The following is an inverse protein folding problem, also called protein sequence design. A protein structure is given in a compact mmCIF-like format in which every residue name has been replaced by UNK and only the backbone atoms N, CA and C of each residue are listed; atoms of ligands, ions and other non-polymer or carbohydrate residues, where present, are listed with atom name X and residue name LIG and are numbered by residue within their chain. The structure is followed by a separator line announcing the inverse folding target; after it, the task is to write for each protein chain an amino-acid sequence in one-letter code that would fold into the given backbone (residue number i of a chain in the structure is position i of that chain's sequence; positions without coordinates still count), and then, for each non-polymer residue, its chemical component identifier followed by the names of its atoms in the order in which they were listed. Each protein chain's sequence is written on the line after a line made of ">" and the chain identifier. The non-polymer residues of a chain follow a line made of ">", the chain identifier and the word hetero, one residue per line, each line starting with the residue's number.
data_IF_292877238403
#
_entry.id   IF_292877238403
#
_cell.length_a   1.000
_cell.length_b   1.000
_cell.length_c   1.000
_cell.angle_alpha   90.00
_cell.angle_beta   90.00
_cell.angle_gamma   90.00
#
_symmetry.space_group_name_H-M   'P 1'
#
loop_
_entity.id
_entity.type
_entity.pdbx_description
1 polymer ?
#
# COMPACT_ATOMS: atom_id res chain seq x y z
N UNK A 1 -17.76 -0.57 84.73
CA UNK A 1 -18.86 0.60 84.79
C UNK A 1 -19.83 0.24 83.26
N UNK A 2 -20.96 0.42 83.75
CA UNK A 2 -22.75 0.49 82.86
C UNK A 2 -22.73 -0.44 81.95
N UNK A 3 -22.99 -1.49 81.50
CA UNK A 3 -24.23 -1.55 80.90
C UNK A 3 -24.59 -1.23 80.04
N UNK A 4 -25.13 -2.07 78.80
CA UNK A 4 -26.60 -2.30 78.36
C UNK A 4 -26.48 -3.45 77.66
N UNK A 5 -27.13 -4.40 78.40
CA UNK A 5 -27.96 -5.59 77.13
C UNK A 5 -29.07 -5.16 75.84
N UNK A 6 -29.19 -5.45 75.03
CA UNK A 6 -30.84 -6.48 74.61
C UNK A 6 -30.34 -7.54 73.44
N UNK A 7 -31.38 -8.54 74.10
CA UNK A 7 -31.15 -9.39 73.33
C UNK A 7 -33.03 -9.85 72.54
N UNK A 8 -32.59 -10.67 71.72
CA UNK A 8 -33.95 -11.39 70.93
C UNK A 8 -34.15 -11.44 69.57
N UNK A 9 -33.67 -12.71 68.25
CA UNK A 9 -34.55 -13.96 68.40
C UNK A 9 -35.71 -13.74 67.71
N UNK A 10 -35.73 -14.29 66.56
CA UNK A 10 -36.87 -15.43 66.26
C UNK A 10 -37.70 -15.38 65.29
N UNK A 11 -38.10 -16.27 64.28
CA UNK A 11 -38.46 -16.49 63.35
C UNK A 11 -38.81 -16.01 61.93
N UNK A 12 -38.38 -17.23 60.75
CA UNK A 12 -38.67 -18.74 60.75
C UNK A 12 -40.03 -18.55 59.30
N UNK A 13 -40.23 -18.58 58.67
CA UNK A 13 -41.51 -18.96 57.96
C UNK A 13 -41.32 -19.36 56.56
N UNK A 14 -41.10 -20.50 56.13
CA UNK A 14 -40.81 -21.48 54.94
C UNK A 14 -42.42 -21.59 54.92
N UNK A 15 -43.58 -21.62 53.88
CA UNK A 15 -44.91 -22.50 53.64
C UNK A 15 -44.81 -22.30 52.07
N UNK A 16 -45.19 -23.29 51.78
CA UNK A 16 -45.31 -24.11 50.46
C UNK A 16 -46.87 -24.80 50.30
N UNK A 17 -47.05 -24.67 48.76
CA UNK A 17 -48.55 -25.45 49.02
C UNK A 17 -50.14 -24.65 48.86
N UNK A 18 -50.88 -24.46 47.99
CA UNK A 18 -51.85 -25.44 47.08
C UNK A 18 -52.37 -25.12 46.03
N UNK A 19 -52.86 -25.91 44.95
CA UNK A 19 -53.09 -25.50 43.83
C UNK A 19 -54.46 -24.77 43.65
N UNK A 20 -55.32 -24.00 42.53
CA UNK A 20 -56.42 -24.80 41.87
C UNK A 20 -56.24 -24.70 40.57
N UNK A 21 -56.57 -25.74 39.65
CA UNK A 21 -57.04 -25.62 38.38
C UNK A 21 -58.57 -25.15 38.35
N UNK A 22 -58.71 -24.95 36.91
CA UNK A 22 -59.99 -26.02 36.57
C UNK A 22 -60.48 -25.58 35.12
N UNK A 23 -60.49 -26.96 34.17
CA UNK A 23 -61.19 -27.28 32.93
C UNK A 23 -60.79 -27.53 32.05
N UNK A 24 -60.82 -28.92 31.98
CA UNK A 24 -60.95 -29.39 30.42
C UNK A 24 -61.43 -28.91 29.15
N UNK A 25 -61.11 -28.45 28.50
CA UNK A 25 -61.88 -28.53 26.90
C UNK A 25 -61.08 -29.78 26.23
N UNK A 26 -61.88 -30.54 25.84
CA UNK A 26 -61.26 -31.42 24.35
C UNK A 26 -61.68 -30.98 23.38
N UNK A 27 -61.09 -30.47 22.29
CA UNK A 27 -60.99 -30.39 21.16
C UNK A 27 -60.09 -31.11 19.97
N UNK A 28 -60.41 -32.23 19.42
CA UNK A 28 -60.15 -32.58 18.44
C UNK A 28 -59.58 -31.52 17.12
N UNK A 29 -58.77 -31.93 16.87
CA UNK A 29 -58.17 -31.21 15.94
C UNK A 29 -56.83 -31.33 14.70
N UNK A 30 -56.73 -31.99 13.94
CA UNK A 30 -55.91 -32.48 13.49
C UNK A 30 -54.97 -32.14 12.98
N UNK A 31 -53.39 -32.75 12.62
CA UNK A 31 -52.24 -31.74 12.87
C UNK A 31 -51.76 -31.48 11.65
N UNK A 32 -51.97 -29.78 11.86
CA UNK A 32 -51.00 -28.71 10.98
C UNK A 32 -49.63 -28.52 11.16
N UNK A 33 -49.37 -29.48 10.34
CA UNK A 33 -47.68 -28.56 9.73
C UNK A 33 -47.08 -27.73 10.82
N UNK A 34 -45.96 -27.84 11.38
CA UNK A 34 -45.24 -26.93 12.48
C UNK A 34 -44.56 -25.82 11.20
N UNK A 35 -44.93 -24.51 10.38
CA UNK A 35 -43.98 -23.69 10.38
C UNK A 35 -43.55 -22.86 10.93
N UNK A 36 -42.24 -23.35 11.76
CA UNK A 36 -41.09 -22.35 12.26
C UNK A 36 -41.14 -21.11 11.68
N UNK A 37 -42.00 -20.21 12.71
CA UNK A 37 -41.79 -18.62 12.55
C UNK A 37 -40.28 -18.26 13.31
N UNK A 38 -38.86 -18.21 12.18
CA UNK A 38 -38.04 -18.07 12.69
C UNK A 38 -38.39 -16.33 13.17
N UNK A 39 -38.12 -16.03 13.72
CA UNK A 39 -38.03 -14.93 14.34
C UNK A 39 -37.11 -13.90 14.15
N UNK A 40 -36.95 -13.11 12.48
CA UNK A 40 -35.89 -12.28 12.26
C UNK A 40 -35.37 -12.15 13.51
N UNK A 41 -34.56 -12.36 13.75
CA UNK A 41 -33.49 -11.26 14.74
C UNK A 41 -33.36 -9.90 13.65
N UNK A 42 -34.01 -8.82 13.69
CA UNK A 42 -33.49 -7.80 13.66
C UNK A 42 -31.83 -7.33 13.01
N UNK A 43 -31.69 -7.52 12.52
CA UNK A 43 -29.41 -7.41 12.36
C UNK A 43 -29.43 -6.18 12.98
N UNK A 44 -29.30 -5.51 14.01
CA UNK A 44 -28.83 -4.40 14.19
C UNK A 44 -27.79 -3.91 13.96
N UNK A 45 -27.76 -2.89 13.12
CA UNK A 45 -26.82 -2.10 12.25
C UNK A 45 -25.15 -1.85 13.41
N UNK A 46 -24.86 -2.38 12.72
CA UNK A 46 -23.16 -2.74 13.47
C UNK A 46 -22.41 -1.68 13.00
N UNK A 47 -22.44 -1.17 11.61
CA UNK A 47 -21.86 0.20 10.80
C UNK A 47 -21.28 -0.55 9.80
N UNK A 48 -21.32 -1.96 9.95
CA UNK A 48 -20.26 -3.01 8.46
C UNK A 48 -20.40 -1.83 7.20
N UNK A 49 -21.49 -1.56 6.73
CA UNK A 49 -22.41 -0.67 5.56
C UNK A 49 -21.12 0.17 5.09
N UNK A 50 -21.08 1.05 5.99
CA UNK A 50 -19.52 2.51 6.09
C UNK A 50 -18.37 1.94 5.53
N UNK A 51 -17.78 0.85 5.53
CA UNK A 51 -16.64 0.20 5.16
C UNK A 51 -16.92 0.10 3.80
N UNK A 52 -17.57 0.06 3.14
CA UNK A 52 -18.26 -0.91 1.33
C UNK A 52 -16.75 0.16 1.11
N UNK A 53 -16.39 1.23 0.51
CA UNK A 53 -16.02 2.11 0.13
C UNK A 53 -13.74 1.39 0.38
N UNK A 54 -13.98 0.95 1.43
CA UNK A 54 -12.66 0.43 2.06
C UNK A 54 -12.69 -1.30 1.68
N UNK A 55 -13.23 -1.64 1.30
CA UNK A 55 -13.75 -3.21 0.93
C UNK A 55 -13.61 -3.09 -0.53
N UNK A 56 -14.33 -2.29 -1.09
CA UNK A 56 -13.92 -2.26 -2.58
C UNK A 56 -12.46 -2.23 -3.18
N UNK A 57 -11.85 -0.75 -2.26
CA UNK A 57 -10.46 -0.97 -2.87
C UNK A 57 -9.42 -1.85 -2.00
N UNK A 58 -9.90 -2.56 -1.03
CA UNK A 58 -9.09 -3.40 -1.04
C UNK A 58 -9.46 -5.14 -1.68
N UNK A 59 -10.13 -5.64 -2.38
CA UNK A 59 -10.51 -6.22 -3.31
C UNK A 59 -9.79 -5.84 -4.85
N UNK A 60 -9.26 -4.78 -5.05
CA UNK A 60 -9.01 -4.17 -6.34
C UNK A 60 -7.32 -4.43 -5.79
N UNK A 61 -7.25 -4.31 -4.84
CA UNK A 61 -5.83 -4.44 -4.62
C UNK A 61 -4.98 -5.75 -4.56
N UNK A 62 -5.93 -6.73 -3.60
CA UNK A 62 -6.01 -7.80 -3.26
C UNK A 62 -5.81 -8.37 -5.23
N UNK A 63 -6.95 -8.37 -6.30
CA UNK A 63 -6.67 -8.56 -7.74
C UNK A 63 -5.34 -8.07 -7.94
N UNK A 64 -4.96 -6.89 -8.09
CA UNK A 64 -3.79 -6.32 -8.51
C UNK A 64 -2.81 -7.17 -7.77
N UNK A 65 -2.24 -7.44 -6.90
CA UNK A 65 -1.42 -7.89 -6.12
C UNK A 65 -1.12 -9.49 -6.72
N UNK A 66 -2.48 -10.01 -6.27
CA UNK A 66 -2.43 -11.66 -7.40
C UNK A 66 -2.10 -11.54 -8.87
N UNK A 67 -2.54 -10.73 -9.40
CA UNK A 67 -2.38 -10.63 -11.12
C UNK A 67 -0.86 -10.51 -11.08
N UNK A 68 -0.01 -9.88 -10.31
CA UNK A 68 0.99 -8.84 -10.78
C UNK A 68 0.48 -7.18 -11.16
N UNK A 69 -0.50 -6.92 -10.95
CA UNK A 69 -1.22 -5.47 -12.23
C UNK A 69 -0.33 -4.84 -11.33
N UNK A 70 0.89 -4.26 -11.92
CA UNK A 70 1.39 -2.92 -10.84
C UNK A 70 0.74 -1.32 -11.12
N UNK A 71 0.50 -1.68 -12.34
CA UNK A 71 -0.17 -0.43 -13.38
C UNK A 71 -1.75 -0.18 -12.49
N UNK A 72 -2.08 -1.17 -12.76
CA UNK A 72 -3.74 -1.39 -11.69
C UNK A 72 -3.47 -1.02 -10.20
N UNK A 73 -2.99 -1.37 -9.81
CA UNK A 73 -2.37 -1.30 -8.25
C UNK A 73 -2.23 0.01 -8.05
N UNK A 74 -1.42 0.91 -8.73
CA UNK A 74 -1.08 2.18 -8.63
C UNK A 74 -1.97 3.34 -8.93
N UNK A 75 -3.00 3.08 -10.03
CA UNK A 75 -4.09 3.39 -10.33
C UNK A 75 -4.34 3.77 -9.07
N UNK A 76 -5.07 2.48 -8.39
CA UNK A 76 -5.95 2.55 -7.00
C UNK A 76 -5.23 3.11 -6.30
N UNK A 77 -3.75 3.32 -6.11
CA UNK A 77 -3.16 4.29 -4.98
C UNK A 77 -3.14 5.84 -5.40
N UNK A 78 -3.35 5.86 -6.52
CA UNK A 78 -3.33 7.37 -7.22
C UNK A 78 -5.02 8.03 -6.72
N UNK A 79 -5.53 7.39 -6.08
CA UNK A 79 -7.06 8.08 -5.36
C UNK A 79 -6.80 8.39 -4.55
N UNK A 80 -5.98 7.66 -3.70
CA UNK A 80 -6.23 7.94 -2.13
C UNK A 80 -5.02 9.06 -2.13
N UNK A 81 -4.55 9.79 -0.87
CA UNK A 81 -3.55 11.03 -0.49
C UNK A 81 -2.55 10.04 -1.05
N UNK A 82 -1.73 10.91 -1.84
CA UNK A 82 -0.13 10.20 -1.70
C UNK A 82 0.22 11.01 -0.53
N UNK A 83 1.25 9.66 -0.81
CA UNK A 83 2.19 9.45 1.30
C UNK A 83 1.19 9.14 2.26
N UNK A 84 -0.60 8.90 2.03
CA UNK A 84 -0.90 7.84 3.48
C UNK A 84 -0.02 6.62 3.84
N UNK A 85 -0.90 6.59 4.86
CA UNK A 85 0.00 5.30 5.77
C UNK A 85 -0.16 3.65 5.19
N UNK A 86 -1.68 4.03 4.45
CA UNK A 86 -2.21 3.00 3.21
C UNK A 86 -1.81 2.82 2.02
N UNK A 87 -0.97 3.72 1.50
CA UNK A 87 -0.37 4.07 0.24
C UNK A 87 0.93 3.46 0.56
N UNK A 88 1.68 3.90 1.93
CA UNK A 88 3.15 3.10 1.76
C UNK A 88 2.81 1.81 2.22
N UNK A 89 1.98 1.50 2.75
CA UNK A 89 1.36 0.16 2.84
C UNK A 89 2.16 -1.31 1.66
N UNK A 90 0.75 -0.22 0.99
CA UNK A 90 0.57 -1.23 -0.44
C UNK A 90 1.77 -1.31 -1.24
N UNK A 91 2.71 -0.23 -1.45
CA UNK A 91 3.91 0.10 -1.96
C UNK A 91 4.57 -1.18 -1.45
N UNK A 92 4.81 -1.16 -0.14
CA UNK A 92 5.96 -2.45 0.34
C UNK A 92 5.40 -3.52 0.01
N UNK A 93 4.13 -3.72 -0.18
CA UNK A 93 3.44 -5.33 -0.10
C UNK A 93 3.73 -5.02 -2.08
N UNK A 94 3.56 -4.36 -2.83
CA UNK A 94 3.99 -4.55 -4.14
C UNK A 94 5.16 -5.10 -4.91
N UNK A 95 6.01 -4.59 -3.43
CA UNK A 95 7.66 -4.64 -3.47
C UNK A 95 8.38 -6.55 -2.93
N UNK A 96 7.36 -7.15 -2.36
CA UNK A 96 7.09 -8.27 -1.96
C UNK A 96 6.92 -9.47 -3.01
N UNK A 97 8.26 -10.07 -3.07
CA UNK A 97 8.31 -11.33 -4.34
C UNK A 97 7.51 -12.32 -3.86
N UNK A 98 7.01 -12.30 -2.87
CA UNK A 98 5.88 -13.10 -2.44
C UNK A 98 4.36 -13.00 -2.55
N UNK A 99 3.46 -13.99 -2.71
CA UNK A 99 2.07 -13.76 -3.16
C UNK A 99 1.49 -13.11 -2.04
N UNK A 100 0.78 -12.28 -2.24
CA UNK A 100 -0.11 -11.65 -0.94
C UNK A 100 -1.69 -11.65 -1.28
N UNK A 101 -2.20 -12.44 -0.75
CA UNK A 101 -3.47 -12.55 -0.18
C UNK A 101 -4.43 -11.85 0.88
N UNK A 102 -5.35 -10.90 0.59
CA UNK A 102 -5.98 -10.03 1.97
C UNK A 102 -7.24 -11.53 2.28
N UNK A 103 -7.38 -10.84 3.63
CA UNK A 103 -8.61 -11.17 4.48
C UNK A 103 -8.94 -10.07 4.99
N UNK A 104 -10.51 -10.10 5.40
CA UNK A 104 -11.07 -9.06 6.35
C UNK A 104 -11.79 -9.75 7.34
N UNK A 105 -12.28 -9.05 8.70
CA UNK A 105 -12.62 -9.49 9.68
C UNK A 105 -13.54 -8.24 10.15
N UNK A 106 -15.15 -8.63 10.49
CA UNK A 106 -15.55 -7.16 11.67
C UNK A 106 -15.57 -7.83 12.63
N UNK A 107 -15.01 -6.46 14.02
CA UNK A 107 -15.37 -7.17 15.47
C UNK A 107 -15.81 -5.55 15.73
N UNK A 108 -16.52 -5.68 17.00
CA UNK A 108 -17.13 -4.57 18.04
C UNK A 108 -15.87 -4.62 19.04
N UNK A 109 -14.46 -4.08 18.97
CA UNK A 109 -13.48 -4.05 19.53
C UNK A 109 -13.26 -3.43 20.81
N UNK A 110 -14.33 -2.35 21.01
CA UNK A 110 -14.67 -1.56 22.40
C UNK A 110 -15.83 -1.92 23.06
N UNK A 111 -16.79 -2.99 22.01
CA UNK A 111 -18.27 -3.06 23.12
C UNK A 111 -19.58 -2.11 22.72
N UNK A 112 -18.61 -0.96 21.32
CA UNK A 112 -19.69 -0.40 21.85
C UNK A 112 -20.91 -0.44 21.07
N UNK A 113 -20.96 -1.59 20.18
CA UNK A 113 -22.08 -1.95 19.60
C UNK A 113 -22.02 -1.60 17.93
N UNK A 114 -20.65 -0.58 18.06
CA UNK A 114 -20.12 -0.49 16.43
C UNK A 114 -19.04 -1.40 15.78
N UNK A 115 -18.93 -2.26 14.78
CA UNK A 115 -17.96 -2.87 14.22
C UNK A 115 -16.45 -1.86 14.09
N UNK A 116 -15.17 -2.34 13.87
CA UNK A 116 -14.17 -2.34 13.35
C UNK A 116 -14.06 -2.93 12.46
N UNK A 117 -12.99 -2.40 11.14
CA UNK A 117 -13.07 -3.40 10.29
C UNK A 117 -11.31 -4.19 10.31
N UNK A 118 -10.96 -4.62 10.31
CA UNK A 118 -9.37 -5.74 10.50
C UNK A 118 -9.28 -5.91 9.17
N UNK A 119 -8.52 -6.02 8.77
CA UNK A 119 -7.25 -6.73 7.34
C UNK A 119 -6.51 -7.00 7.76
N UNK A 120 -5.81 -8.25 6.67
CA UNK A 120 -4.95 -9.07 7.28
C UNK A 120 -4.32 -9.14 5.73
N UNK A 121 -3.11 -9.48 5.10
CA UNK A 121 -2.43 -9.63 3.85
C UNK A 121 -1.16 -10.76 4.21
N UNK A 122 -1.04 -11.47 5.01
CA UNK A 122 -0.08 -12.95 4.91
C UNK A 122 -0.41 -14.02 5.44
N UNK A 123 -0.39 -15.28 5.07
CA UNK A 123 -0.41 -16.40 6.05
C UNK A 123 0.88 -17.03 5.71
N UNK A 124 1.59 -16.60 6.53
CA UNK A 124 3.47 -16.93 7.20
C UNK A 124 2.84 -17.63 8.19
N UNK A 125 2.76 -19.35 7.66
CA UNK A 125 3.15 -20.58 8.91
C UNK A 125 1.86 -20.86 9.99
N UNK A 126 0.94 -20.27 9.11
CA UNK A 126 -0.41 -20.74 9.91
C UNK A 126 -0.87 -19.49 11.20
N UNK A 127 -0.46 -18.46 11.25
CA UNK A 127 -0.30 -17.02 12.20
C UNK A 127 -1.32 -15.93 11.35
N UNK A 128 -2.54 -15.47 11.70
CA UNK A 128 -3.33 -14.71 11.82
C UNK A 128 -2.79 -13.66 12.03
N UNK A 129 -2.31 -12.52 11.27
CA UNK A 129 -1.80 -11.10 12.09
C UNK A 129 -2.87 -10.04 11.32
N UNK A 130 -2.57 -9.24 11.99
CA UNK A 130 -3.88 -7.58 11.86
C UNK A 130 -2.45 -6.90 11.25
N UNK A 131 -3.38 -6.45 9.64
CA UNK A 131 -2.10 -5.55 8.65
C UNK A 131 -2.76 -3.99 8.64
N UNK A 132 -4.25 -3.59 8.84
CA UNK A 132 -4.57 -2.79 8.62
C UNK A 132 -5.90 -2.80 9.97
N UNK A 133 -6.35 -1.88 10.30
CA UNK A 133 -7.18 -1.56 11.09
C UNK A 133 -7.84 -0.07 10.86
N UNK A 134 -9.32 -0.39 10.68
CA UNK A 134 -10.22 1.19 10.39
C UNK A 134 -11.39 0.85 11.57
N UNK A 135 -11.71 2.14 12.37
CA UNK A 135 -12.89 2.48 12.69
C UNK A 135 -13.73 3.57 12.05
N UNK A 136 -14.90 3.60 12.54
CA UNK A 136 -15.77 4.75 12.33
C UNK A 136 -15.86 5.77 12.79
N UNK A 137 -15.53 7.21 12.26
CA UNK A 137 -15.58 8.77 12.40
C UNK A 137 -16.62 9.09 12.51
N UNK A 138 -18.02 8.34 12.76
CA UNK A 138 -19.35 9.04 12.68
C UNK A 138 -19.57 7.80 11.41
N UNK A 139 -20.08 8.04 10.46
CA UNK A 139 -20.24 7.14 8.76
C UNK A 139 -19.40 7.53 8.03
N UNK A 140 -17.83 7.66 8.03
CA UNK A 140 -16.61 7.35 7.68
C UNK A 140 -15.66 6.59 7.85
N UNK A 141 -15.02 5.73 7.34
CA UNK A 141 -14.12 4.70 7.53
C UNK A 141 -12.72 5.35 7.92
N UNK A 142 -12.18 5.29 9.05
CA UNK A 142 -10.73 6.30 9.27
C UNK A 142 -9.81 5.17 9.71
N UNK A 143 -8.99 5.28 8.72
CA UNK A 143 -7.88 4.28 9.23
C UNK A 143 -6.69 4.65 10.35
N UNK A 144 -7.15 3.80 11.04
CA UNK A 144 -5.86 3.83 12.30
C UNK A 144 -4.54 3.65 12.06
N UNK A 145 -3.99 2.53 11.43
CA UNK A 145 -2.68 2.36 11.25
C UNK A 145 -2.30 0.98 10.66
N UNK A 146 -1.15 0.80 9.77
CA UNK A 146 -0.80 -0.56 8.95
C UNK A 146 0.30 -0.91 9.90
N UNK A 147 0.48 -2.40 9.65
CA UNK A 147 1.33 -3.21 9.63
C UNK A 147 2.02 -3.65 8.89
N UNK A 148 3.55 -3.33 8.50
CA UNK A 148 4.32 -4.17 7.69
C UNK A 148 6.05 -3.99 7.88
N UNK A 149 6.59 -4.73 6.94
CA UNK A 149 7.88 -4.50 6.99
C UNK A 149 8.40 -3.48 5.53
N UNK A 150 8.51 -2.30 5.84
CA UNK A 150 9.41 -1.66 4.16
C UNK A 150 10.24 -2.66 3.27
N UNK A 151 10.20 -2.82 2.44
CA UNK A 151 11.04 -3.03 1.12
C UNK A 151 12.74 -3.05 1.42
N UNK A 152 12.47 -1.53 1.42
CA UNK A 152 13.88 -0.86 1.82
C UNK A 152 14.17 0.43 3.50
N UNK A 153 15.24 0.27 3.50
CA UNK A 153 15.49 1.80 5.15
C UNK A 153 14.80 0.92 6.47
N UNK A 154 14.36 -0.28 6.23
CA UNK A 154 14.61 -1.51 7.75
C UNK A 154 13.53 -0.71 8.16
N UNK A 155 12.73 -0.26 7.95
CA UNK A 155 11.43 0.30 8.94
C UNK A 155 10.24 -0.71 9.37
N UNK A 156 9.46 -0.92 10.13
CA UNK A 156 8.92 -1.76 10.33
C UNK A 156 7.84 -1.40 11.31
N UNK A 157 6.71 -2.25 11.14
CA UNK A 157 5.23 -1.78 12.15
C UNK A 157 4.54 -3.17 12.68
N UNK A 158 4.14 -3.08 13.88
CA UNK A 158 2.64 -4.17 13.91
C UNK A 158 1.93 -3.27 14.90
N UNK A 159 0.64 -4.34 15.23
CA UNK A 159 -0.48 -4.39 15.36
C UNK A 159 -0.44 -5.39 16.43
N UNK A 160 -0.76 -4.74 17.79
CA UNK A 160 -1.48 -6.17 18.83
C UNK A 160 -2.67 -5.84 19.51
N UNK A 161 -3.78 -6.53 19.13
CA UNK A 161 -5.02 -6.35 19.73
C UNK A 161 -5.51 -6.94 21.01
N UNK A 162 -5.80 -6.15 21.89
CA UNK A 162 -6.40 -6.43 23.64
C UNK A 162 -8.17 -6.51 23.18
N UNK A 163 -8.81 -8.03 23.90
CA UNK A 163 -10.22 -7.75 24.50
C UNK A 163 -10.94 -7.02 24.96
N UNK A 164 -10.58 -5.69 25.40
CA UNK A 164 -11.09 -4.55 25.36
C UNK A 164 -11.08 -3.58 24.84
N UNK A 165 -9.93 -4.00 23.44
CA UNK A 165 -10.24 -2.40 22.49
C UNK A 165 -9.61 -1.90 22.73
N UNK A 166 -8.27 -2.45 23.47
CA UNK A 166 -7.15 -1.57 23.22
C UNK A 166 -6.02 -1.86 22.44
N UNK A 167 -5.40 -1.28 21.35
CA UNK A 167 -4.52 -1.57 20.26
C UNK A 167 -2.66 -1.06 20.91
N UNK A 168 -2.16 -1.49 20.45
CA UNK A 168 -0.46 -1.26 20.64
C UNK A 168 -0.30 -1.33 19.11
N UNK A 169 -0.16 0.27 18.57
CA UNK A 169 0.86 0.63 17.24
C UNK A 169 2.57 0.40 18.11
N UNK A 170 3.40 -0.52 17.15
CA UNK A 170 4.62 -0.51 17.09
C UNK A 170 5.06 -0.41 16.01
N UNK A 171 6.68 0.61 16.33
CA UNK A 171 7.64 0.76 15.34
C UNK A 171 8.48 0.84 15.53
N UNK A 172 9.59 0.65 14.52
CA UNK A 172 11.23 0.26 14.81
C UNK A 172 11.62 0.00 13.36
N UNK A 173 13.20 0.57 13.56
CA UNK A 173 14.19 0.43 12.65
C UNK A 173 15.12 -1.14 12.88
N UNK A 174 15.37 -1.58 11.77
CA UNK A 174 16.17 -2.49 11.65
C UNK A 174 17.52 -2.34 12.20
N UNK A 175 18.04 -1.19 12.10
CA UNK A 175 19.27 -1.15 12.90
C UNK A 175 19.24 -0.29 13.88
N UNK A 176 18.18 0.24 14.63
CA UNK A 176 18.13 0.61 15.79
C UNK A 176 17.53 -0.42 16.88
N UNK A 177 18.12 -1.00 18.14
CA UNK A 177 17.12 -2.15 19.19
C UNK A 177 15.81 -1.03 19.37
N UNK A 178 15.87 -0.07 19.79
CA UNK A 178 14.72 0.51 20.03
C UNK A 178 13.20 0.16 19.21
N UNK A 179 12.08 -0.17 20.31
CA UNK A 179 10.74 -0.32 19.52
C UNK A 179 9.86 0.97 20.07
N UNK A 180 9.62 1.91 19.00
CA UNK A 180 8.15 3.11 19.79
C UNK A 180 7.24 2.24 20.23
N UNK A 181 6.83 2.07 21.18
CA UNK A 181 5.29 1.84 21.26
C UNK A 181 4.21 2.97 21.70
N UNK A 182 2.99 3.06 20.70
CA UNK A 182 1.96 4.11 21.30
C UNK A 182 0.83 2.90 21.56
N UNK A 183 -0.03 3.32 22.74
CA UNK A 183 -1.37 2.79 23.08
C UNK A 183 -2.32 3.63 22.68
N UNK A 184 -3.57 2.74 21.90
CA UNK A 184 -4.87 3.94 21.41
C UNK A 184 -6.15 2.68 22.43
N UNK A 185 -6.79 3.67 22.48
CA UNK A 185 -8.38 3.50 23.22
C UNK A 185 -9.40 3.47 21.58
N UNK A 186 -10.32 3.15 21.50
CA UNK A 186 -11.31 3.15 21.04
C UNK A 186 -12.44 3.72 21.48
N UNK A 187 -12.59 5.49 21.06
CA UNK A 187 -14.20 5.65 22.04
C UNK A 187 -15.23 5.53 20.66
N UNK A 188 -16.16 6.52 21.20
CA UNK A 188 -17.46 6.48 19.53
C UNK A 188 -16.78 7.25 18.98
N UNK A 189 -16.16 6.86 17.81
CA UNK A 189 -15.79 7.20 16.59
C UNK A 189 -14.62 7.82 17.16
N UNK A 190 -13.73 7.61 17.87
CA UNK A 190 -12.57 8.60 18.24
C UNK A 190 -11.42 7.39 18.64
N UNK A 191 -10.37 7.31 17.85
CA UNK A 191 -9.11 6.28 18.50
C UNK A 191 -8.31 7.51 19.08
N UNK A 192 -8.32 6.74 20.61
CA UNK A 192 -7.63 8.39 21.37
C UNK A 192 -6.24 7.56 21.51
N UNK A 193 -5.20 8.25 21.34
CA UNK A 193 -4.28 8.18 22.24
C UNK A 193 -3.83 8.28 23.69
N UNK A 194 -3.58 6.73 24.39
CA UNK A 194 -3.33 6.95 26.02
C UNK A 194 -2.03 6.81 26.41
N UNK A 195 -1.17 6.28 25.65
CA UNK A 195 0.10 6.73 26.74
C UNK A 195 1.93 5.99 25.35
N UNK A 196 2.59 6.31 25.56
CA UNK A 196 3.54 6.16 24.53
C UNK A 196 4.95 5.55 25.64
N UNK A 197 5.27 4.40 25.10
CA UNK A 197 6.76 3.93 25.65
C UNK A 197 7.76 3.34 24.56
N UNK A 198 9.15 3.32 25.05
CA UNK A 198 9.74 2.84 24.58
C UNK A 198 10.49 1.39 25.04
N UNK A 199 10.54 0.48 24.17
CA UNK A 199 11.19 -0.75 24.80
C UNK A 199 12.55 -1.19 23.60
N UNK A 200 13.42 -2.05 24.34
CA UNK A 200 14.29 -2.80 23.32
C UNK A 200 13.88 -4.14 22.78
N UNK A 201 14.14 -4.50 21.68
CA UNK A 201 13.92 -5.53 20.61
C UNK A 201 14.96 -6.62 21.51
N UNK A 202 14.38 -7.60 22.07
CA UNK A 202 15.04 -8.75 22.91
C UNK A 202 15.64 -8.13 24.02
N UNK A 203 15.22 -7.49 24.71
CA UNK A 203 15.49 -6.93 26.62
C UNK A 203 13.89 -8.00 27.16
N UNK A 204 14.43 -7.78 28.71
CA UNK A 204 12.99 -8.07 29.29
C UNK A 204 11.87 -7.16 29.27
N UNK A 205 11.50 -6.66 29.51
CA UNK A 205 10.21 -5.82 29.58
C UNK A 205 9.69 -5.69 27.94
N UNK A 206 8.17 -6.36 28.39
CA UNK A 206 6.90 -6.36 27.38
C UNK A 206 6.16 -5.00 26.93
N UNK A 207 5.55 -5.23 26.00
CA UNK A 207 4.76 -4.33 25.62
C UNK A 207 3.82 -3.75 26.76
N UNK A 208 3.37 -4.65 27.05
CA UNK A 208 1.89 -4.84 28.07
C UNK A 208 2.45 -4.47 29.11
N UNK A 209 3.86 -4.55 30.09
CA UNK A 209 4.42 -3.85 31.02
C UNK A 209 4.91 -2.61 30.61
N UNK A 210 5.31 -2.17 29.69
CA UNK A 210 5.71 -0.50 29.52
C UNK A 210 4.17 -0.11 29.17
N UNK A 211 3.93 0.15 28.90
CA UNK A 211 2.44 1.09 28.42
C UNK A 211 1.13 0.59 29.50
N UNK A 212 1.11 -0.95 30.60
CA UNK A 212 0.12 -0.67 31.86
C UNK A 212 -0.66 -1.59 31.17
N UNK A 213 -0.51 -2.54 30.23
CA UNK A 213 -1.50 -3.18 30.04
C UNK A 213 -1.92 -4.50 30.20
N UNK A 214 -3.24 -4.88 30.99
CA UNK A 214 -3.62 -5.61 31.63
C UNK A 214 -4.63 -6.82 31.14
N UNK A 215 -5.44 -5.88 29.96
CA UNK A 215 -5.96 -6.95 29.21
C UNK A 215 -5.05 -8.38 28.54
N UNK A 216 -6.18 -9.24 28.33
CA UNK A 216 -5.41 -10.11 27.11
C UNK A 216 -5.47 -9.81 25.60
N UNK A 217 -4.72 -10.12 25.23
CA UNK A 217 -4.31 -10.14 23.91
C UNK A 217 -5.59 -10.99 23.22
N UNK A 218 -6.09 -10.37 21.85
CA UNK A 218 -7.19 -10.87 21.26
C UNK A 218 -6.74 -11.99 20.77
N UNK A 219 -7.93 -13.74 20.77
CA UNK A 219 -7.63 -14.62 19.39
C UNK A 219 -7.98 -13.91 18.42
N UNK A 220 -7.06 -13.77 17.44
CA UNK A 220 -7.39 -13.45 16.11
C UNK A 220 -8.02 -15.07 15.55
N UNK A 221 -7.88 -16.16 15.66
CA UNK A 221 -8.42 -17.26 15.30
C UNK A 221 -9.60 -17.80 15.26
N UNK A 222 -10.69 -16.86 16.26
CA UNK A 222 -12.23 -16.78 16.68
C UNK A 222 -12.94 -15.66 15.67
N UNK A 223 -12.35 -14.86 14.64
CA UNK A 223 -13.06 -13.90 14.49
C UNK A 223 -13.18 -14.78 13.19
N UNK A 224 -14.35 -14.07 12.54
CA UNK A 224 -14.68 -14.55 11.04
C UNK A 224 -14.34 -14.17 9.84
N UNK A 225 -13.19 -14.34 9.26
CA UNK A 225 -12.09 -13.94 8.47
C UNK A 225 -13.01 -14.31 7.06
N UNK A 226 -13.00 -13.38 6.17
CA UNK A 226 -13.69 -12.81 4.92
C UNK A 226 -12.46 -13.09 3.81
N UNK A 227 -12.37 -14.03 2.86
CA UNK A 227 -11.52 -13.32 1.97
C UNK A 227 -12.12 -12.40 0.95
N UNK A 228 -11.59 -11.72 -0.06
CA UNK A 228 -11.95 -10.94 -0.90
C UNK A 228 -11.83 -12.13 -2.44
N UNK A 229 -13.14 -12.05 -2.93
CA UNK A 229 -13.59 -12.82 -4.09
C UNK A 229 -13.17 -11.60 -4.92
N UNK A 230 -12.38 -12.04 -6.15
CA UNK A 230 -12.23 -11.20 -7.65
C UNK A 230 -13.22 -11.40 -8.08
N UNK A 231 -14.89 -12.07 -8.01
CA UNK A 231 -15.88 -11.91 -8.40
C UNK A 231 -16.59 -10.65 -8.17
N UNK A 232 -15.87 -9.48 -8.81
CA UNK A 232 -17.10 -8.57 -8.97
C UNK A 232 -17.67 -9.02 -10.48
N UNK A 233 -19.06 -9.46 -10.63
CA UNK A 233 -19.58 -9.82 -11.50
C UNK A 233 -19.08 -8.61 -12.57
N UNK A 234 -18.60 -8.89 -13.67
CA UNK A 234 -18.44 -8.66 -15.21
C UNK A 234 -18.27 -9.93 -15.78
N UNK A 235 -19.68 -10.51 -16.03
CA UNK A 235 -19.23 -11.76 -16.80
C UNK A 235 -18.97 -11.03 -18.69
N UNK A 236 -17.57 -10.96 -18.25
CA UNK A 236 -17.41 -11.02 -20.22
C UNK A 236 -17.52 -12.64 -20.70
N UNK A 237 -18.26 -12.97 -20.72
CA UNK A 237 -18.22 -13.87 -22.25
C UNK A 237 -18.19 -13.19 -23.25
N UNK A 238 -16.96 -13.35 -23.49
CA UNK A 238 -16.46 -13.00 -25.11
C UNK A 238 -15.59 -14.13 -25.90
N UNK A 239 -16.03 -15.19 -26.63
CA UNK A 239 -15.90 -15.76 -27.24
C UNK A 239 -14.92 -14.90 -28.36
N UNK A 240 -13.80 -15.76 -28.74
CA UNK A 240 -13.11 -15.46 -29.66
C UNK A 240 -13.29 -14.84 -30.98
N UNK A 241 -13.79 -13.75 -31.45
CA UNK A 241 -13.65 -13.04 -32.50
C UNK A 241 -12.89 -12.36 -32.72
N UNK A 242 -11.72 -11.60 -33.87
CA UNK A 242 -10.97 -10.98 -34.66
C UNK A 242 -11.63 -9.83 -34.31
N UNK A 243 -11.68 -8.92 -33.26
CA UNK A 243 -11.59 -7.71 -33.66
C UNK A 243 -10.12 -6.51 -34.18
N UNK A 244 -9.95 -5.84 -35.46
CA UNK A 244 -9.35 -5.15 -35.30
C UNK A 244 -9.53 -4.15 -34.55
N UNK A 245 -8.43 -4.09 -33.83
CA UNK A 245 -7.57 -3.24 -32.43
C UNK A 245 -7.66 -1.77 -33.74
N UNK A 246 -7.91 -0.23 -32.94
CA UNK A 246 -7.32 0.36 -33.77
C UNK A 246 -5.70 0.78 -33.38
N UNK A 247 -4.84 1.32 -34.63
CA UNK A 247 -3.53 1.29 -34.10
C UNK A 247 -3.30 2.73 -33.58
N UNK A 248 -2.14 2.25 -32.38
CA UNK A 248 -1.67 3.13 -31.56
C UNK A 248 -0.10 2.97 -32.12
N UNK A 249 0.82 4.10 -31.55
CA UNK A 249 2.32 3.91 -31.35
C UNK A 249 2.76 4.03 -29.95
N UNK A 250 3.86 3.00 -30.21
CA UNK A 250 4.66 2.69 -28.40
C UNK A 250 6.19 3.11 -28.96
N UNK A 251 6.70 4.01 -28.11
CA UNK A 251 8.23 4.23 -27.50
C UNK A 251 8.76 2.82 -27.24
N UNK A 252 9.94 1.90 -27.62
CA UNK A 252 11.00 1.52 -27.10
C UNK A 252 12.04 1.97 -27.11
N UNK A 253 12.24 1.70 -25.47
CA UNK A 253 13.69 2.69 -24.94
C UNK A 253 14.35 1.38 -24.62
N UNK A 254 14.20 0.09 -24.88
CA UNK A 254 15.22 -0.64 -24.10
C UNK A 254 15.88 -1.27 -25.74
N UNK A 255 17.18 -1.70 -26.05
CA UNK A 255 18.64 -2.38 -26.56
C UNK A 255 18.25 -3.78 -27.27
N UNK A 256 17.39 -4.64 -26.24
CA UNK A 256 17.59 -5.49 -26.36
C UNK A 256 15.91 -6.59 -26.46
N UNK A 257 14.98 -5.56 -26.41
CA UNK A 257 13.95 -6.04 -27.65
C UNK A 257 14.06 -7.07 -28.69
N UNK A 258 13.45 -8.43 -28.63
CA UNK A 258 13.19 -9.32 -29.88
C UNK A 258 11.83 -9.07 -30.88
N UNK A 259 12.10 -8.77 -31.91
CA UNK A 259 10.73 -9.25 -32.65
C UNK A 259 10.54 -10.79 -32.61
N UNK A 260 9.52 -10.99 -32.66
CA UNK A 260 9.03 -12.35 -32.80
C UNK A 260 7.82 -12.46 -34.18
N UNK A 261 8.65 -14.28 -35.05
CA UNK A 261 7.79 -14.29 -35.93
C UNK A 261 5.57 -14.36 -35.56
N UNK A 262 5.57 -14.86 -34.41
CA UNK A 262 3.70 -15.10 -33.77
C UNK A 262 3.97 -14.45 -32.28
N UNK A 263 2.88 -14.25 -31.39
CA UNK A 263 2.77 -13.90 -30.48
C UNK A 263 3.27 -14.84 -29.39
N UNK A 264 4.30 -14.97 -29.16
CA UNK A 264 5.06 -16.19 -28.47
C UNK A 264 6.51 -16.31 -28.36
N UNK A 265 6.54 -15.84 -26.68
CA UNK A 265 8.48 -16.37 -26.55
C UNK A 265 8.88 -17.17 -27.48
N UNK A 266 8.37 -18.83 -26.98
CA UNK A 266 8.76 -20.05 -28.25
C UNK A 266 8.92 -19.33 -29.73
N UNK A 267 8.42 -18.61 -30.30
CA UNK A 267 8.35 -18.02 -31.62
C UNK A 267 9.68 -17.92 -32.12
N UNK A 268 9.84 -17.85 -33.36
CA UNK A 268 11.62 -17.72 -33.93
C UNK A 268 11.65 -16.17 -34.01
N UNK A 269 12.74 -15.60 -33.60
CA UNK A 269 13.06 -14.27 -33.73
C UNK A 269 13.05 -13.75 -34.46
N UNK A 270 12.48 -12.43 -35.40
CA UNK A 270 12.92 -11.95 -36.54
C UNK A 270 13.71 -10.57 -36.28
N UNK A 271 14.63 -10.74 -35.32
CA UNK A 271 15.64 -9.84 -35.41
C UNK A 271 15.18 -8.81 -34.01
N UNK A 272 16.17 -7.86 -34.06
CA UNK A 272 15.93 -6.94 -32.41
C UNK A 272 15.26 -5.29 -33.02
N UNK A 273 14.22 -5.16 -32.27
CA UNK A 273 13.72 -3.31 -33.17
C UNK A 273 14.34 -2.63 -32.63
N UNK A 274 14.56 -1.39 -33.18
CA UNK A 274 15.50 -0.83 -32.99
C UNK A 274 14.64 0.36 -32.08
N UNK A 275 15.47 0.91 -31.54
CA UNK A 275 15.00 2.43 -30.36
C UNK A 275 13.75 3.38 -31.34
N UNK A 276 12.91 3.75 -30.13
CA UNK A 276 12.00 4.75 -31.41
C UNK A 276 10.62 4.03 -31.01
N UNK A 277 10.16 5.41 -31.83
CA UNK A 277 8.30 5.47 -32.06
C UNK A 277 8.04 3.86 -32.97
N UNK A 278 7.35 3.07 -33.07
CA UNK A 278 6.55 2.04 -33.48
C UNK A 278 5.23 2.23 -33.71
N UNK A 279 4.42 1.82 -34.59
CA UNK A 279 3.40 2.01 -34.82
C UNK A 279 3.01 0.12 -34.78
N UNK A 280 1.87 0.03 -33.55
CA UNK A 280 0.96 -1.34 -33.83
C UNK A 280 -0.27 -1.42 -34.09
N UNK A 281 -0.70 -2.71 -34.99
CA UNK A 281 -1.84 -2.46 -35.64
C UNK A 281 -2.54 -4.04 -35.03
N UNK A 282 -1.88 -4.37 -34.11
CA UNK A 282 -2.82 -5.71 -33.27
C UNK A 282 -2.35 -6.05 -32.12
N UNK A 283 -3.46 -5.93 -31.52
CA UNK A 283 -2.84 -6.94 -29.83
C UNK A 283 -3.51 -7.83 -29.65
N UNK A 284 -2.53 -9.04 -29.16
CA UNK A 284 -2.88 -10.13 -28.43
C UNK A 284 -2.07 -11.18 -27.29
N UNK A 285 -2.90 -11.03 -26.25
CA UNK A 285 -3.11 -11.57 -25.18
C UNK A 285 -1.69 -13.00 -25.10
N UNK A 286 -0.76 -13.38 -25.19
CA UNK A 286 -0.36 -14.73 -25.20
C UNK A 286 1.21 -15.13 -24.31
N UNK A 287 1.24 -16.19 -23.64
CA UNK A 287 2.49 -16.49 -22.70
C UNK A 287 2.80 -15.84 -21.54
N UNK A 288 1.89 -14.90 -21.04
CA UNK A 288 1.67 -14.14 -19.87
C UNK A 288 2.06 -12.52 -20.60
N UNK A 289 2.08 -12.11 -21.95
CA UNK A 289 2.75 -11.30 -22.52
C UNK A 289 1.37 -10.83 -23.38
N UNK A 290 1.48 -9.04 -23.49
CA UNK A 290 0.86 -8.56 -24.13
C UNK A 290 1.64 -8.49 -25.51
N UNK A 291 1.30 -8.91 -26.71
CA UNK A 291 2.03 -8.53 -27.93
C UNK A 291 1.12 -7.83 -28.74
N UNK A 292 2.29 -6.20 -29.58
CA UNK A 292 2.28 -6.44 -30.18
C UNK A 292 2.73 -6.05 -31.79
N UNK A 293 1.46 -6.20 -32.96
CA UNK A 293 2.09 -6.30 -34.24
C UNK A 293 2.67 -5.28 -35.17
N UNK A 294 3.90 -5.16 -35.58
CA UNK A 294 4.48 -3.93 -35.92
C UNK A 294 3.74 -3.62 -37.50
N UNK A 295 3.24 -2.47 -37.25
CA UNK A 295 2.76 -2.01 -39.02
C UNK A 295 3.86 -2.77 -40.19
N UNK A 296 5.19 -2.32 -39.62
CA UNK A 296 6.19 -2.62 -40.53
C UNK A 296 6.22 -4.23 -41.27
N UNK A 297 5.16 -5.27 -40.56
CA UNK A 297 5.21 -6.22 -40.87
C UNK A 297 6.16 -6.95 -40.34
N UNK A 298 7.35 -6.69 -39.40
CA UNK A 298 8.56 -7.31 -38.99
C UNK A 298 8.01 -8.39 -38.26
N UNK A 299 7.24 -8.42 -37.51
CA UNK A 299 6.96 -9.40 -36.52
C UNK A 299 5.74 -8.82 -35.34
N UNK A 300 5.87 -9.39 -33.94
CA UNK A 300 5.30 -9.21 -32.68
C UNK A 300 6.33 -9.10 -31.64
N UNK A 301 5.92 -7.42 -31.07
CA UNK A 301 6.84 -7.33 -29.69
C UNK A 301 5.79 -7.72 -28.44
N UNK A 302 6.66 -7.67 -27.84
CA UNK A 302 6.08 -7.53 -26.23
C UNK A 302 5.90 -6.24 -25.76
N UNK A 303 4.48 -5.72 -25.76
CA UNK A 303 4.64 -4.46 -25.20
C UNK A 303 4.65 -3.93 -23.85
N UNK A 304 4.89 -4.96 -23.28
CA UNK A 304 5.57 -4.52 -21.86
C UNK A 304 6.66 -4.02 -21.41
N UNK A 305 7.56 -4.03 -22.96
CA UNK A 305 8.97 -3.10 -22.92
C UNK A 305 8.82 -2.01 -23.44
N UNK A 306 7.61 -1.53 -23.97
CA UNK A 306 7.33 -0.39 -24.51
C UNK A 306 6.35 0.56 -23.83
N UNK A 307 6.12 2.00 -24.05
CA UNK A 307 5.46 2.62 -23.82
C UNK A 307 4.68 3.14 -24.63
N UNK A 308 3.07 3.19 -24.26
CA UNK A 308 1.51 3.64 -25.23
C UNK A 308 2.30 4.84 -25.58
N UNK A 309 2.17 6.05 -26.76
CA UNK A 309 2.27 7.16 -27.42
C UNK A 309 1.09 7.10 -27.98
N UNK A 310 0.02 8.17 -27.07
CA UNK A 310 -1.37 8.11 -26.73
C UNK A 310 -1.43 9.26 -27.78
N UNK A 311 -2.30 9.39 -29.19
CA UNK A 311 -2.43 10.06 -30.42
C UNK A 311 -2.81 11.33 -30.00
N UNK A 312 -3.20 11.91 -28.49
CA UNK A 312 -3.48 12.86 -28.57
C UNK A 312 -1.97 13.80 -27.46
N UNK A 313 -1.53 13.66 -28.73
CA UNK A 313 -0.35 15.59 -28.78
C UNK A 313 0.74 15.09 -30.04
N UNK A 314 -0.16 15.83 -31.12
CA UNK A 314 0.94 15.75 -32.06
C UNK A 314 2.47 15.99 -31.44
N UNK A 315 3.24 16.06 -32.17
CA UNK A 315 4.66 16.93 -32.23
C UNK A 315 4.52 18.34 -32.19
N UNK A 316 4.69 18.68 -30.66
CA UNK A 316 4.41 19.98 -30.28
C UNK A 316 5.93 20.23 -29.38
N UNK A 317 6.85 20.68 -30.41
CA UNK A 317 8.13 21.46 -30.08
C UNK A 317 7.75 22.05 -28.43
N UNK A 318 8.52 20.96 -27.22
CA UNK A 318 8.79 21.49 -26.47
C UNK A 318 8.13 23.21 -25.94
N UNK A 319 6.93 23.28 -25.18
CA UNK A 319 7.03 24.18 -23.91
C UNK A 319 7.93 23.71 -22.76
N UNK A 320 8.90 23.93 -22.99
CA UNK A 320 9.70 23.58 -21.54
C UNK A 320 9.03 24.03 -20.39
N UNK A 321 9.07 23.31 -19.49
CA UNK A 321 8.34 22.94 -17.66
C UNK A 321 9.35 23.96 -17.86
N UNK A 322 8.69 24.91 -16.28
CA UNK A 322 10.02 25.72 -15.97
C UNK A 322 10.62 25.25 -14.82
N UNK A 323 10.78 23.92 -14.54
CA UNK A 323 11.09 23.60 -13.28
C UNK A 323 11.22 21.45 -13.81
N UNK A 324 12.18 20.88 -12.72
CA UNK A 324 11.86 19.57 -12.93
C UNK A 324 10.76 18.70 -12.91
N UNK A 325 10.46 18.05 -14.01
CA UNK A 325 9.36 17.19 -13.78
C UNK A 325 9.22 16.04 -14.01
N UNK A 326 9.32 15.06 -12.27
CA UNK A 326 9.28 13.76 -11.54
C UNK A 326 8.71 12.79 -12.84
N UNK A 327 7.73 12.98 -13.44
CA UNK A 327 6.97 12.20 -14.04
C UNK A 327 7.54 11.94 -15.22
N UNK A 328 8.62 13.08 -16.07
CA UNK A 328 9.09 12.83 -17.20
C UNK A 328 10.31 12.03 -16.71
N UNK A 329 11.33 12.61 -15.66
CA UNK A 329 12.27 11.69 -15.47
C UNK A 329 12.04 10.05 -15.21
N UNK A 330 10.88 9.82 -14.49
CA UNK A 330 10.44 8.62 -14.49
C UNK A 330 10.41 7.91 -15.39
N UNK A 331 9.91 8.28 -16.78
CA UNK A 331 9.57 8.13 -18.02
C UNK A 331 10.74 7.67 -18.68
N UNK A 332 12.02 7.91 -18.04
CA UNK A 332 13.19 8.27 -18.81
C UNK A 332 13.53 9.41 -19.76
N UNK A 333 12.30 10.31 -19.86
CA UNK A 333 12.76 11.75 -21.04
C UNK A 333 13.19 12.66 -19.43
N UNK A 334 14.68 13.09 -19.76
CA UNK A 334 15.44 13.89 -18.88
C UNK A 334 15.29 15.62 -19.25
N UNK A 335 14.50 15.70 -20.25
CA UNK A 335 14.72 16.96 -20.96
C UNK A 335 13.87 18.29 -19.83
N UNK A 336 13.62 17.47 -19.03
CA UNK A 336 12.48 19.21 -18.05
C UNK A 336 14.21 19.81 -16.93
N UNK A 337 15.11 18.47 -16.91
CA UNK A 337 16.71 18.65 -16.16
C UNK A 337 17.57 19.10 -16.96
N UNK A 338 17.70 18.86 -18.32
CA UNK A 338 18.77 19.19 -18.91
C UNK A 338 19.29 19.88 -18.36
N UNK A 339 20.69 20.28 -19.24
CA UNK A 339 21.83 21.38 -18.59
C UNK A 339 22.82 20.59 -17.03
N UNK A 340 23.67 21.49 -17.22
CA UNK A 340 24.37 21.50 -15.92
C UNK A 340 24.33 21.62 -14.79
N UNK A 341 24.67 20.81 -13.55
CA UNK A 341 24.48 20.75 -12.09
C UNK A 341 25.75 20.70 -11.71
N UNK A 342 25.91 21.47 -10.45
CA UNK A 342 26.95 21.62 -9.51
C UNK A 342 26.44 21.85 -8.67
N UNK A 343 27.56 20.72 -7.58
CA UNK A 343 27.29 21.01 -5.87
C UNK A 343 28.52 21.89 -5.43
N UNK A 344 28.32 22.25 -3.94
CA UNK A 344 29.25 22.88 -3.37
C UNK A 344 30.73 21.90 -2.93
N UNK A 345 31.23 20.85 -3.52
CA UNK A 345 32.19 20.25 -3.64
C UNK A 345 33.03 20.47 -5.09
N UNK A 346 32.40 21.33 -5.92
CA UNK A 346 32.74 21.42 -6.89
C UNK A 346 32.67 20.07 -7.88
N UNK A 347 31.93 19.25 -7.99
CA UNK A 347 31.36 18.55 -8.61
C UNK A 347 30.37 18.65 -9.52
N UNK A 348 30.56 18.25 -10.98
CA UNK A 348 29.39 18.59 -11.73
C UNK A 348 28.85 17.49 -12.23
N UNK A 349 27.06 17.40 -12.72
CA UNK A 349 26.87 16.05 -13.59
C UNK A 349 26.06 17.22 -14.27
N UNK A 350 26.52 16.87 -15.75
CA UNK A 350 25.35 16.77 -17.08
C UNK A 350 24.62 16.25 -17.39
N UNK A 351 23.30 16.82 -18.01
CA UNK A 351 22.25 15.65 -18.38
C UNK A 351 22.13 16.04 -19.39
N UNK A 352 21.35 15.10 -20.73
CA UNK A 352 20.80 15.82 -21.70
C UNK A 352 19.30 14.90 -21.74
N UNK A 353 18.55 14.88 -22.55
CA UNK A 353 17.15 14.55 -23.30
C UNK A 353 17.06 13.02 -22.27
N UNK A 354 18.21 11.81 -22.64
CA UNK A 354 18.57 10.51 -22.34
C UNK A 354 18.98 10.55 -20.89
N UNK A 355 19.58 11.49 -20.31
CA UNK A 355 19.94 11.26 -18.59
C UNK A 355 21.61 11.64 -18.74
N UNK A 356 22.44 11.26 -17.72
CA UNK A 356 23.74 11.63 -17.65
C UNK A 356 24.39 11.25 -18.79
N UNK A 357 24.67 12.84 -19.25
CA UNK A 357 25.98 13.11 -20.75
C UNK A 357 27.40 12.88 -20.54
N UNK A 358 27.39 13.98 -18.98
CA UNK A 358 28.63 14.14 -18.88
C UNK A 358 28.95 14.15 -16.71
N UNK A 359 29.99 14.00 -16.86
CA UNK A 359 30.57 14.14 -14.94
C UNK A 359 31.58 14.80 -15.38
N UNK A 360 31.85 15.61 -14.32
CA UNK A 360 33.02 16.83 -14.43
C UNK A 360 33.60 17.08 -15.72
N UNK A 361 32.54 17.34 -16.61
CA UNK A 361 33.01 17.99 -18.16
C UNK A 361 33.42 16.55 -19.13
N UNK A 362 33.89 15.17 -18.46
CA UNK A 362 34.06 14.58 -19.29
C UNK A 362 32.49 13.45 -19.71
N UNK A 363 32.76 12.65 -20.91
CA UNK A 363 31.65 12.18 -21.10
C UNK A 363 31.80 10.88 -20.03
N UNK A 364 30.82 10.32 -20.12
CA UNK A 364 30.49 8.85 -18.89
C UNK A 364 29.29 7.83 -19.71
N UNK A 365 29.28 6.43 -19.20
CA UNK A 365 28.54 5.93 -19.32
C UNK A 365 27.53 4.96 -18.15
N UNK A 366 27.45 6.28 -17.16
CA UNK A 366 26.56 5.86 -15.82
C UNK A 366 25.25 6.90 -16.32
N UNK A 367 24.22 5.10 -16.37
CA UNK A 367 22.67 5.34 -16.44
C UNK A 367 21.95 5.56 -14.94
N UNK A 368 21.21 6.28 -15.20
CA UNK A 368 20.06 6.44 -14.27
C UNK A 368 18.72 5.77 -14.45
N UNK A 369 18.36 4.73 -13.52
CA UNK A 369 17.26 4.22 -13.50
C UNK A 369 16.57 3.76 -12.03
N UNK A 370 15.96 2.68 -12.06
CA UNK A 370 15.51 2.03 -11.47
C UNK A 370 14.80 3.47 -10.06
N UNK A 371 13.99 4.29 -10.51
CA UNK A 371 13.32 5.29 -10.06
C UNK A 371 11.82 4.65 -9.03
N UNK A 372 12.43 4.73 -7.65
CA UNK A 372 11.27 4.81 -6.56
C UNK A 372 10.86 6.22 -6.32
N UNK A 373 9.50 6.49 -6.29
CA UNK A 373 8.69 7.69 -5.63
C UNK A 373 8.59 8.10 -4.33
N UNK A 374 9.12 8.93 -3.86
CA UNK A 374 8.90 9.06 -2.23
C UNK A 374 9.15 10.29 -2.00
N UNK A 375 8.39 10.41 -1.08
CA UNK A 375 7.47 12.55 -0.42
C UNK A 375 7.54 13.02 -1.28
N UNK A 376 7.12 13.67 -2.38
CA UNK A 376 7.62 14.90 -3.39
C UNK A 376 9.26 15.03 -4.03
N UNK A 377 9.37 13.80 -4.03
CA UNK A 377 10.69 13.79 -4.84
C UNK A 377 11.11 12.42 -5.49
N UNK A 378 11.93 12.17 -6.74
CA UNK A 378 11.92 10.75 -6.83
C UNK A 378 13.78 10.22 -6.65
N UNK A 379 13.53 9.15 -5.96
CA UNK A 379 14.95 8.70 -5.73
C UNK A 379 15.04 7.64 -7.25
N UNK A 380 16.20 7.30 -7.36
CA UNK A 380 17.31 6.34 -8.36
C UNK A 380 18.48 5.70 -7.84
N UNK A 381 18.39 5.10 -8.75
CA UNK A 381 20.06 4.24 -9.27
C UNK A 381 20.93 4.94 -9.89
N UNK A 382 22.10 5.61 -9.87
CA UNK A 382 23.44 5.47 -11.02
C UNK A 382 24.67 4.66 -10.79
N UNK A 383 24.80 3.60 -11.78
CA UNK A 383 25.16 2.63 -12.29
C UNK A 383 26.07 2.82 -14.14
N UNK A 384 27.22 2.27 -13.98
CA UNK A 384 27.70 1.95 -15.03
C UNK A 384 27.08 0.77 -15.67
N UNK A 385 27.49 1.12 -17.13
CA UNK A 385 27.22 -0.12 -17.62
C UNK A 385 28.05 -1.62 -17.80
N UNK A 386 29.40 -1.24 -17.49
CA UNK A 386 30.21 -2.27 -16.26
C UNK A 386 30.06 -2.73 -14.76
N UNK A 387 30.09 -4.01 -14.69
CA UNK A 387 29.87 -4.21 -12.84
C UNK A 387 30.96 -3.60 -12.44
N UNK A 388 30.56 -2.20 -11.64
CA UNK A 388 30.79 -1.14 -10.39
C UNK A 388 29.69 -1.05 -9.88
N UNK A 389 29.87 -0.68 -8.24
CA UNK A 389 29.06 -0.32 -7.40
C UNK A 389 27.84 0.65 -8.13
N UNK A 390 27.10 0.32 -7.30
CA UNK A 390 25.66 1.71 -7.51
C UNK A 390 25.59 2.77 -6.72
N UNK A 391 25.59 3.52 -7.13
CA UNK A 391 25.15 5.30 -6.01
C UNK A 391 23.79 5.66 -5.62
N UNK A 392 23.39 6.45 -5.52
CA UNK A 392 21.62 6.61 -5.36
C UNK A 392 22.01 7.86 -5.57
N UNK A 393 20.89 8.70 -6.69
CA UNK A 393 20.33 9.96 -7.13
C UNK A 393 19.25 10.56 -6.62
N UNK A 394 18.77 11.28 -6.07
CA UNK A 394 17.56 11.74 -5.65
C UNK A 394 17.20 13.55 -6.26
N UNK A 395 16.13 13.47 -7.00
CA UNK A 395 15.54 14.51 -7.90
C UNK A 395 14.17 15.13 -6.47
N UNK A 396 14.17 16.67 -6.66
CA UNK A 396 13.45 17.51 -5.67
C UNK A 396 13.25 18.87 -6.11
N UNK A 397 12.17 18.26 -7.10
CA UNK A 397 10.89 20.02 -7.87
C UNK A 397 11.07 20.89 -6.63
N UNK A 398 11.20 22.29 -7.33
CA UNK A 398 10.80 23.42 -7.24
C UNK A 398 9.99 23.48 -5.95
N UNK A 399 9.64 24.11 -4.88
CA UNK A 399 8.42 24.31 -4.20
C UNK A 399 8.52 22.91 -3.35
N UNK A 400 8.81 21.80 -3.42
CA UNK A 400 8.84 20.64 -2.38
C UNK A 400 9.08 21.20 -0.97
N UNK A 401 8.33 20.84 -0.20
CA UNK A 401 9.63 20.92 1.28
C UNK A 401 10.62 19.76 1.21
N UNK A 402 11.87 20.09 1.07
CA UNK A 402 12.84 19.34 1.57
C UNK A 402 12.33 17.71 2.75
N UNK A 403 13.06 16.73 2.46
CA UNK A 403 12.39 15.37 3.27
C UNK A 403 12.90 15.88 4.63
N UNK A 404 12.80 16.11 5.52
CA UNK A 404 13.32 16.23 6.84
C UNK A 404 14.06 14.86 7.11
N UNK A 405 13.45 13.45 7.18
CA UNK A 405 14.34 12.27 7.36
C UNK A 405 15.55 12.20 6.40
N UNK A 406 15.90 13.12 5.23
CA UNK A 406 16.98 12.84 4.64
C UNK A 406 18.10 13.81 5.02
N UNK A 407 17.50 14.73 6.20
CA UNK A 407 18.44 15.88 6.51
C UNK A 407 19.00 15.58 7.78
N UNK A 408 20.13 15.24 7.76
CA UNK A 408 21.41 14.33 9.10
C UNK A 408 21.79 15.93 9.63
N UNK A 409 22.37 16.58 8.93
CA UNK A 409 23.19 18.17 9.26
C UNK A 409 22.18 19.45 9.40
N UNK A 410 23.11 20.45 10.39
CA UNK A 410 22.55 21.67 10.61
C UNK A 410 22.84 22.42 9.24
N UNK A 411 21.51 22.24 8.11
CA UNK A 411 21.87 22.96 6.93
C UNK A 411 20.34 23.71 6.72
N UNK A 412 20.59 24.70 5.46
CA UNK A 412 18.79 25.25 5.10
C UNK A 412 19.18 24.66 3.46
N UNK A 413 17.99 24.63 2.96
CA UNK A 413 17.51 24.16 1.78
C UNK A 413 16.97 25.48 0.89
N UNK A 414 17.27 26.05 -0.16
CA UNK A 414 16.69 26.55 -1.07
C UNK A 414 15.29 25.41 -1.64
N UNK A 415 14.26 25.46 -1.02
CA UNK A 415 13.29 24.82 -1.71
C UNK A 415 12.54 25.65 -2.82
N UNK A 416 12.96 26.86 -3.15
CA UNK A 416 12.16 27.60 -4.40
C UNK A 416 13.19 26.93 -5.41
N UNK A 417 14.59 26.32 -5.63
CA UNK A 417 15.16 25.97 -6.87
C UNK A 417 14.86 24.44 -6.70
N UNK A 418 14.77 23.77 -7.99
CA UNK A 418 15.17 22.07 -8.20
C UNK A 418 16.27 21.62 -7.70
N UNK A 419 16.75 20.67 -6.93
CA UNK A 419 17.93 20.10 -6.25
C UNK A 419 18.21 18.84 -6.79
N UNK A 420 19.24 18.34 -7.06
CA UNK A 420 19.59 16.87 -7.16
C UNK A 420 20.73 16.49 -6.17
N UNK A 421 20.12 15.18 -5.20
CA UNK A 421 21.49 14.65 -4.23
C UNK A 421 22.08 13.44 -5.35
N UNK A 422 23.44 13.47 -5.04
CA UNK A 422 24.12 12.05 -5.46
C UNK A 422 24.95 11.61 -4.48
N UNK A 423 24.52 10.37 -4.29
CA UNK A 423 25.61 10.00 -3.10
C UNK A 423 25.58 8.39 -2.60
N UNK A 424 25.86 7.96 -1.47
CA UNK A 424 25.73 6.77 -0.73
C UNK A 424 25.17 6.84 0.26
N UNK A 425 25.37 8.20 0.87
CA UNK A 425 25.40 7.92 2.50
C UNK A 425 23.87 9.17 2.35
N UNK A 426 24.43 9.66 3.68
CA UNK A 426 22.98 10.70 4.29
C UNK A 426 23.11 12.33 3.84
N UNK A 427 22.90 12.89 3.69
CA UNK A 427 22.69 14.43 3.69
C UNK A 427 23.24 15.42 5.02
N UNK A 428 24.41 15.42 4.98
CA UNK A 428 24.79 15.76 6.09
C UNK A 428 25.53 17.33 6.02
N UNK A 429 25.27 17.99 4.58
CA UNK A 429 25.70 19.35 4.06
C UNK A 429 25.28 20.00 3.13
N UNK A 430 25.30 21.29 2.98
CA UNK A 430 24.07 21.68 1.93
C UNK A 430 25.42 21.84 0.84
N UNK A 431 26.82 21.69 1.00
CA UNK A 431 27.11 21.31 -0.25
C UNK A 431 27.19 19.86 -0.96
N UNK A 432 26.26 18.70 -0.32
CA UNK A 432 26.31 17.96 -0.70
C UNK A 432 25.14 17.71 -2.42
N UNK A 433 24.35 18.77 -2.03
CA UNK A 433 23.30 19.33 -2.88
C UNK A 433 23.67 19.47 -4.28
N UNK A 434 23.14 19.64 -5.27
CA UNK A 434 23.59 20.27 -6.95
C UNK A 434 22.21 21.08 -7.22
N UNK A 435 22.88 22.03 -7.58
CA UNK A 435 21.82 23.29 -8.25
C UNK A 435 22.44 23.57 -9.37
N UNK A 436 21.22 23.70 -10.52
CA UNK A 436 21.18 24.13 -11.56
C UNK A 436 22.33 25.36 -11.94
N UNK A 437 23.19 24.99 -12.84
CA UNK A 437 24.60 25.94 -13.65
C UNK A 437 23.38 27.35 -14.23
N UNK A 438 23.23 28.23 -14.30
CA UNK A 438 22.90 29.05 -15.34
C UNK A 438 23.39 29.60 -16.25
#
# INVERSE_FOLDING_TARGET
>A
MKKVMISLLAGASVLALVACTPKRYERQSKPKTATSSSVKKEKKDTGQKYYQEVLERYAKYDTALKNGDKSGLFAELGKIKSGSEESIYLDALERLGTPVTFQYAFTDLNKDGVDELLVSNQYTGNKQYVSAIYYLKGQEAELLHTAYTAAVGGYRSSLDLFDNGQIVYATWQSVNPDRELTLYSLGKGEAKEEKKATIQIGGDQTAEQALGISAKQLDLSKLDWKKFDGSGDSKSTAKAEEKKSESFQVQVSVSDLRIRKEPSTSAPSAGMIAKGIHTITETVEADGHTWGKLESGQGWIALEFTTRVDGSKSVSSSKKSSGMNIQEIQNGDFSSIAGTWRNGKGMSVTFDDNGISKINGAPTDQVVDRFNHEFGYLSSSVHSTAPAGASAMSFFPAGQEFPASLKYGNFSVDNSKDIIYWGQNVISDQSDLFYKED
#
